data_IF_090620881347
#
_entry.id   IF_090620881347
#
_cell.length_a   1.000
_cell.length_b   1.000
_cell.length_c   1.000
_cell.angle_alpha   90.00
_cell.angle_beta   90.00
_cell.angle_gamma   90.00
#
_symmetry.space_group_name_H-M   'P 1'
#
loop_
_entity.id
_entity.type
_entity.pdbx_description
1 polymer ?
#
# COMPACT_ATOMS: atom_id res chain seq x y z
N UNK A 1 -27.61 -4.37 -5.16
CA UNK A 1 -26.50 -3.38 -4.18
C UNK A 1 -25.65 -2.63 -4.99
N UNK A 2 -25.36 -1.81 -4.36
CA UNK A 2 -24.51 -1.32 -5.55
C UNK A 2 -22.70 -1.40 -6.17
N UNK A 3 -22.25 -0.93 -7.05
CA UNK A 3 -21.05 -1.18 -7.11
C UNK A 3 -20.19 -0.22 -6.05
N UNK A 4 -18.80 -1.04 -5.78
CA UNK A 4 -18.00 -0.23 -4.95
C UNK A 4 -16.53 0.09 -5.35
N UNK A 5 -15.99 0.55 -4.79
CA UNK A 5 -15.15 1.13 -5.00
C UNK A 5 -13.30 0.57 -3.97
N UNK A 6 -12.30 0.01 -4.10
CA UNK A 6 -11.01 -0.57 -3.62
C UNK A 6 -10.09 0.73 -3.87
N UNK A 7 -9.28 1.02 -3.42
CA UNK A 7 -7.99 2.11 -3.28
C UNK A 7 -6.80 1.43 -2.94
N UNK A 8 -5.68 1.33 -3.95
CA UNK A 8 -5.11 0.52 -3.99
C UNK A 8 -3.89 1.37 -3.88
N UNK A 9 -2.64 1.51 -3.13
CA UNK A 9 -1.75 2.09 -3.14
C UNK A 9 -0.05 1.21 -3.03
N UNK A 10 -0.39 0.15 -2.47
CA UNK A 10 0.97 -0.74 -2.63
C UNK A 10 0.62 -1.57 -3.66
N UNK A 11 1.01 -2.78 -2.56
CA UNK A 11 1.10 -4.55 -3.73
C UNK A 11 -0.13 -4.59 -4.48
N UNK A 12 -1.40 -4.20 -3.94
CA UNK A 12 -2.74 -3.93 -4.30
C UNK A 12 -2.92 -3.67 -5.86
N UNK A 13 -1.86 -2.36 -6.11
CA UNK A 13 -1.68 -1.48 -7.68
C UNK A 13 -1.29 -2.88 -8.58
N UNK A 14 0.12 -3.76 -8.59
CA UNK A 14 0.17 -5.15 -9.55
C UNK A 14 -0.39 -6.09 -9.28
N UNK A 15 -0.80 -6.52 -8.19
CA UNK A 15 -1.87 -7.62 -7.41
C UNK A 15 -2.69 -7.59 -6.86
N UNK A 16 -3.42 -6.90 -7.68
CA UNK A 16 -4.86 -7.20 -6.92
C UNK A 16 -6.09 -7.89 -6.57
N UNK A 17 -6.11 -9.28 -7.12
CA UNK A 17 -6.06 -10.39 -6.34
C UNK A 17 -7.85 -11.15 -6.28
N UNK A 18 -8.76 -9.77 -6.88
CA UNK A 18 -9.90 -9.95 -6.88
C UNK A 18 -10.23 -9.30 -8.50
N UNK A 19 -11.86 -9.73 -8.76
CA UNK A 19 -12.18 -9.68 -10.12
C UNK A 19 -12.80 -7.90 -9.50
N UNK A 20 -12.89 -7.19 -10.98
CA UNK A 20 -13.25 -5.72 -10.77
C UNK A 20 -13.45 -5.14 -12.31
N UNK A 21 -14.63 -4.52 -12.54
CA UNK A 21 -15.16 -3.86 -13.61
C UNK A 21 -14.21 -2.93 -14.35
N UNK A 22 -13.30 -1.97 -13.47
CA UNK A 22 -13.06 -0.90 -13.96
C UNK A 22 -11.25 -0.77 -13.37
N UNK A 23 -10.62 0.22 -13.97
CA UNK A 23 -9.44 0.68 -13.00
C UNK A 23 -9.02 1.70 -13.36
N UNK A 24 -9.17 2.88 -12.06
CA UNK A 24 -8.39 4.32 -12.69
C UNK A 24 -7.39 4.77 -11.90
N UNK A 25 -6.91 6.02 -12.28
CA UNK A 25 -5.85 6.68 -11.62
C UNK A 25 -6.50 7.51 -10.49
N UNK A 26 -5.88 7.52 -9.54
CA UNK A 26 -6.94 8.09 -8.35
C UNK A 26 -5.96 8.45 -7.79
N UNK A 27 -6.47 9.69 -6.79
CA UNK A 27 -5.88 10.54 -5.55
C UNK A 27 -6.25 10.31 -4.39
N UNK A 28 -5.41 9.75 -3.26
CA UNK A 28 -6.60 9.86 -1.66
C UNK A 28 -5.86 11.34 -1.35
N UNK A 29 -6.59 12.25 -0.75
CA UNK A 29 -6.07 13.22 -0.35
C UNK A 29 -6.41 12.91 1.69
N UNK A 30 -4.84 13.71 2.26
CA UNK A 30 -4.77 13.37 3.50
C UNK A 30 -4.17 12.13 4.16
N UNK A 31 -3.82 11.44 3.22
CA UNK A 31 -2.74 10.27 3.47
C UNK A 31 -1.55 10.39 2.55
N UNK A 32 -0.82 9.51 3.19
CA UNK A 32 0.79 9.86 1.81
C UNK A 32 1.15 8.13 2.17
N UNK A 33 1.69 7.63 0.87
CA UNK A 33 2.59 6.32 1.24
C UNK A 33 3.87 6.73 1.55
N UNK A 34 4.00 5.47 2.27
CA UNK A 34 5.29 5.45 3.44
C UNK A 34 5.39 3.95 3.92
N UNK A 35 7.15 3.99 3.89
CA UNK A 35 7.23 2.28 4.32
C UNK A 35 7.71 2.64 5.64
N UNK A 36 6.35 2.80 6.34
CA UNK A 36 5.94 2.78 7.77
C UNK A 36 5.83 1.67 8.64
N UNK A 37 5.74 0.41 7.90
CA UNK A 37 5.25 -0.95 8.73
C UNK A 37 6.07 -1.59 8.87
N UNK A 38 6.65 -2.14 9.87
CA UNK A 38 7.38 -3.22 10.46
C UNK A 38 6.43 -4.20 10.13
N UNK A 39 7.57 -5.44 9.21
CA UNK A 39 6.30 -6.43 8.83
C UNK A 39 7.33 -8.13 9.60
N UNK A 40 6.53 -8.65 10.31
CA UNK A 40 7.10 -9.85 10.71
C UNK A 40 6.50 -10.62 10.37
N UNK A 41 6.22 -11.17 9.61
CA UNK A 41 5.69 -12.03 8.76
C UNK A 41 6.26 -12.59 7.66
N UNK A 42 5.67 -11.37 6.32
CA UNK A 42 6.13 -11.60 5.06
C UNK A 42 7.05 -11.02 4.20
N UNK A 43 7.72 -10.14 5.18
CA UNK A 43 9.07 -9.30 4.47
C UNK A 43 10.16 -9.40 5.57
N UNK A 44 9.93 -10.26 6.92
CA UNK A 44 10.70 -10.19 7.85
C UNK A 44 10.39 -11.06 9.02
N UNK A 45 10.79 -11.05 9.88
CA UNK A 45 10.12 -11.72 11.48
C UNK A 45 10.24 -11.23 12.74
N UNK A 46 9.63 -11.02 13.98
CA UNK A 46 9.96 -10.42 15.29
C UNK A 46 11.07 -10.26 15.44
N UNK A 47 12.07 -10.70 15.44
CA UNK A 47 13.53 -10.94 15.49
C UNK A 47 14.49 -9.86 14.48
N UNK A 48 13.62 -10.13 13.30
CA UNK A 48 14.59 -9.39 11.95
C UNK A 48 13.32 -8.92 11.40
N UNK A 49 13.05 -7.92 11.57
CA UNK A 49 11.33 -6.65 10.45
C UNK A 49 11.64 -6.57 9.87
N UNK A 50 11.25 -6.43 8.73
CA UNK A 50 11.22 -5.96 7.46
C UNK A 50 10.33 -4.51 7.41
N UNK A 51 10.70 -3.94 6.68
CA UNK A 51 9.52 -2.61 6.46
C UNK A 51 8.99 -2.56 4.89
N UNK A 52 7.58 -2.56 5.28
CA UNK A 52 6.37 -2.08 3.74
C UNK A 52 5.47 -1.14 4.63
N UNK A 53 4.85 -1.23 2.60
CA UNK A 53 4.16 -0.29 2.76
C UNK A 53 3.16 0.44 3.77
N UNK A 54 2.74 1.72 3.92
CA UNK A 54 1.26 1.78 4.99
C UNK A 54 1.07 3.09 4.55
N UNK A 55 -0.92 3.66 4.26
CA UNK A 55 -1.18 4.67 4.05
C UNK A 55 -1.26 5.63 5.54
N UNK A 56 0.03 6.73 5.74
CA UNK A 56 0.42 7.20 7.09
C UNK A 56 -0.53 8.64 6.68
N UNK A 57 -0.99 9.24 7.42
CA UNK A 57 -1.74 10.87 7.47
C UNK A 57 -0.49 11.57 7.28
N UNK A 58 -1.05 12.67 6.49
CA UNK A 58 -0.41 13.84 5.92
C UNK A 58 -0.35 13.92 4.21
N UNK A 59 -0.47 14.82 3.76
CA UNK A 59 -0.01 14.62 2.23
C UNK A 59 -1.37 14.14 0.92
N UNK A 60 -0.98 13.41 0.21
CA UNK A 60 -1.92 12.83 -0.70
C UNK A 60 -0.95 11.40 -1.43
N UNK A 61 -2.02 10.29 -1.95
CA UNK A 61 -1.26 9.40 -2.45
C UNK A 61 -1.95 9.00 -3.75
N UNK A 62 -1.10 8.99 -4.83
CA UNK A 62 -1.40 8.80 -5.93
C UNK A 62 -1.49 7.32 -6.13
N UNK A 63 -2.69 6.97 -6.40
CA UNK A 63 -2.66 5.16 -6.64
C UNK A 63 -4.44 4.82 -7.75
N UNK A 64 -4.40 3.71 -7.58
CA UNK A 64 -5.41 3.07 -8.26
C UNK A 64 -6.57 2.76 -7.74
N UNK A 65 -7.73 3.04 -8.02
CA UNK A 65 -9.36 2.97 -7.55
C UNK A 65 -9.82 1.66 -8.70
N UNK A 66 -10.35 0.22 -8.06
CA UNK A 66 -10.76 -0.55 -8.70
C UNK A 66 -12.29 -0.53 -8.30
N UNK A 67 -13.29 -0.69 -9.28
CA UNK A 67 -14.68 -0.83 -9.46
C UNK A 67 -15.08 -2.13 -9.45
N UNK A 68 -15.79 -2.90 -7.98
CA UNK A 68 -16.19 -4.07 -8.04
C UNK A 68 -17.43 -4.30 -7.96
N UNK A 69 -18.19 -5.09 -9.00
CA UNK A 69 -19.50 -5.65 -8.73
C UNK A 69 -19.78 -5.50 -7.47
N UNK A 70 -21.39 -5.25 -7.26
CA UNK A 70 -22.18 -4.96 -5.74
C UNK A 70 -22.22 -6.20 -5.13
N UNK A 71 -22.69 -7.75 -6.02
CA UNK A 71 -22.66 -8.77 -6.18
C UNK A 71 -21.35 -9.84 -5.30
N UNK A 72 -19.79 -9.21 -5.41
CA UNK A 72 -19.08 -9.51 -5.04
C UNK A 72 -18.00 -8.88 -3.77
N UNK A 73 -18.89 -7.97 -3.34
CA UNK A 73 -18.64 -7.26 -2.20
C UNK A 73 -17.91 -7.70 -1.31
N UNK A 74 -18.82 -9.04 -0.48
CA UNK A 74 -18.39 -9.67 0.25
C UNK A 74 -17.80 -10.56 0.26
N UNK A 75 -17.19 -11.54 -0.92
CA UNK A 75 -16.08 -12.25 -1.20
C UNK A 75 -14.62 -11.30 -1.10
N UNK A 76 -14.54 -9.88 -2.28
CA UNK A 76 -13.55 -9.46 -2.09
C UNK A 76 -13.03 -8.72 -0.79
N UNK A 77 -13.86 -8.01 0.05
CA UNK A 77 -13.71 -7.80 1.27
C UNK A 77 -13.03 -8.83 2.37
N UNK A 78 -13.47 -9.77 2.19
CA UNK A 78 -13.27 -11.33 2.90
C UNK A 78 -11.93 -11.70 2.37
N UNK A 79 -11.59 -11.11 1.40
CA UNK A 79 -10.18 -11.97 0.31
C UNK A 79 -9.47 -10.87 1.08
N UNK A 80 -9.68 -9.41 1.14
CA UNK A 80 -8.59 -8.58 1.53
C UNK A 80 -8.33 -8.35 3.01
N UNK A 81 -9.54 -8.73 3.83
CA UNK A 81 -9.29 -8.93 5.14
C UNK A 81 -8.43 -9.65 5.30
N UNK A 82 -8.36 -11.15 4.70
CA UNK A 82 -7.29 -12.05 4.89
C UNK A 82 -6.32 -11.92 4.70
N UNK A 83 -5.70 -10.97 3.82
CA UNK A 83 -4.56 -10.20 3.46
C UNK A 83 -4.26 -9.34 3.77
N UNK A 84 -4.90 -9.03 4.68
CA UNK A 84 -4.09 -6.51 4.86
C UNK A 84 -4.09 -6.84 6.50
N UNK A 85 -5.48 -7.82 7.00
CA UNK A 85 -5.69 -7.57 8.60
C UNK A 85 -5.07 -8.94 9.37
N UNK A 86 -3.54 -9.52 9.17
CA UNK A 86 -3.30 -10.89 9.62
C UNK A 86 -2.76 -10.54 10.74
N UNK A 87 -2.01 -8.97 10.91
CA UNK A 87 -1.98 -8.43 12.35
C UNK A 87 -2.56 -7.66 12.69
N UNK A 88 -3.84 -7.27 12.29
CA UNK A 88 -4.33 -6.04 12.35
C UNK A 88 -3.63 -4.60 12.59
N UNK A 89 -2.84 -4.45 11.84
CA UNK A 89 -1.88 -3.29 11.64
C UNK A 89 -2.45 -1.90 10.72
N UNK A 90 -3.28 -2.85 9.74
CA UNK A 90 -4.18 -2.03 9.14
C UNK A 90 -5.37 -1.44 9.77
N UNK A 91 -5.68 -0.55 9.50
CA UNK A 91 -7.55 -0.37 9.41
C UNK A 91 -8.02 -0.12 8.03
N UNK A 92 -8.99 -0.92 8.11
CA UNK A 92 -10.45 -0.66 6.77
C UNK A 92 -11.19 0.34 7.26
N UNK A 93 -11.01 1.14 6.01
CA UNK A 93 -11.68 2.76 6.15
C UNK A 93 -12.73 2.92 4.79
N UNK A 94 -13.58 3.25 4.92
CA UNK A 94 -13.99 3.70 3.58
C UNK A 94 -13.91 5.31 3.32
N UNK A 95 -13.05 6.23 2.52
CA UNK A 95 -12.38 7.10 2.46
C UNK A 95 -13.09 7.41 0.76
N UNK A 96 -12.56 9.30 0.93
CA UNK A 96 -12.93 9.62 -0.69
C UNK A 96 -11.99 9.88 -0.96
N UNK A 97 -11.83 9.32 -2.59
CA UNK A 97 -10.65 9.52 -3.63
C UNK A 97 -11.02 10.31 -5.13
N UNK A 98 -10.35 11.16 -5.49
CA UNK A 98 -10.17 11.73 -6.49
C UNK A 98 -10.28 10.80 -7.51
N UNK A 99 -10.92 10.83 -8.72
CA UNK A 99 -10.13 9.68 -10.10
C UNK A 99 -10.69 10.88 -11.26
N UNK A 100 -8.96 10.54 -11.63
CA UNK A 100 -8.54 11.80 -12.75
C UNK A 100 -9.21 11.51 -13.85
N UNK A 101 -9.12 11.93 -14.91
CA UNK A 101 -10.45 12.14 -16.14
C UNK A 101 -11.68 11.93 -15.86
N UNK A 102 -12.62 12.11 -14.18
CA UNK A 102 -13.99 12.28 -14.29
C UNK A 102 -14.18 13.92 -14.02
N UNK A 103 -14.91 14.67 -14.57
CA UNK A 103 -14.85 16.22 -14.92
C UNK A 103 -15.30 16.44 -13.03
N UNK A 104 -15.85 17.94 -12.77
CA UNK A 104 -16.26 18.17 -11.77
C UNK A 104 -17.64 17.39 -11.41
N UNK A 105 -17.10 16.60 -10.19
CA UNK A 105 -17.79 15.14 -9.67
C UNK A 105 -17.03 14.14 -9.49
N UNK A 106 -15.81 13.92 -9.81
CA UNK A 106 -15.16 12.79 -10.19
C UNK A 106 -14.17 11.79 -8.37
N UNK A 107 -15.52 12.36 -7.77
CA UNK A 107 -14.88 11.77 -6.12
C UNK A 107 -15.74 10.39 -6.06
N UNK A 108 -15.26 9.13 -5.37
CA UNK A 108 -16.13 8.18 -4.95
C UNK A 108 -15.43 7.70 -3.40
N UNK A 109 -16.37 6.83 -2.66
CA UNK A 109 -16.44 6.37 -1.77
C UNK A 109 -15.20 4.82 -1.89
N UNK A 110 -14.12 5.02 -1.53
CA UNK A 110 -13.53 3.79 -1.34
C UNK A 110 -13.05 3.35 -0.43
N UNK A 111 -12.80 2.18 -0.46
CA UNK A 111 -12.51 0.80 0.80
C UNK A 111 -10.98 1.06 0.62
N UNK A 112 -10.08 1.44 1.84
CA UNK A 112 -8.77 1.27 1.49
C UNK A 112 -8.28 1.11 3.09
N UNK A 113 -6.85 0.64 3.03
CA UNK A 113 -6.30 0.01 4.57
C UNK A 113 -5.43 1.16 4.58
N UNK A 114 -5.69 1.64 5.72
CA UNK A 114 -4.77 2.87 6.38
C UNK A 114 -3.63 1.98 7.44
N UNK A 115 -2.54 2.60 8.03
CA UNK A 115 -1.71 2.15 9.26
C UNK A 115 -2.22 2.20 10.60
N UNK A 116 -2.40 1.58 11.46
CA UNK A 116 -2.49 1.99 12.56
C UNK A 116 -1.86 2.68 13.60
N UNK A 117 -2.05 3.87 13.70
CA UNK A 117 -0.39 4.96 14.15
C UNK A 117 -0.63 4.14 15.84
N UNK A 118 -1.64 3.65 16.54
CA UNK A 118 -1.06 3.09 17.71
C UNK A 118 -0.89 1.66 17.74
N UNK A 119 -0.63 0.52 16.75
CA UNK A 119 0.08 -0.53 16.37
C UNK A 119 1.61 -0.39 17.09
N UNK A 120 1.85 -1.82 17.64
CA UNK A 120 3.36 -1.95 17.53
C UNK A 120 4.27 -2.22 16.45
N UNK A 121 3.82 -2.40 15.12
CA UNK A 121 4.02 -2.48 14.03
C UNK A 121 4.69 -1.33 13.32
N UNK A 122 3.94 -0.20 13.69
CA UNK A 122 3.94 1.44 13.82
C UNK A 122 5.43 1.88 12.88
N UNK A 123 5.92 1.90 12.41
CA UNK A 123 7.17 2.33 12.33
C UNK A 123 7.93 3.40 12.69
N UNK A 124 6.50 4.57 12.29
CA UNK A 124 6.69 6.23 12.14
C UNK A 124 7.52 6.51 10.72
N UNK A 125 7.75 7.84 10.85
CA UNK A 125 8.54 8.32 9.71
C UNK A 125 9.94 7.82 9.96
N UNK A 126 10.56 6.93 9.13
CA UNK A 126 12.02 6.97 9.28
C UNK A 126 12.64 7.73 8.28
N UNK A 127 13.66 8.33 8.62
CA UNK A 127 14.73 8.73 7.40
C UNK A 127 14.83 7.28 6.37
N UNK A 128 15.88 7.58 5.23
CA UNK A 128 16.15 6.31 4.08
C UNK A 128 16.89 5.82 4.61
N UNK A 129 18.21 6.19 4.94
CA UNK A 129 19.24 5.66 5.73
C UNK A 129 18.76 4.44 6.87
N UNK A 130 18.26 4.56 7.82
CA UNK A 130 17.25 3.84 8.76
C UNK A 130 16.29 2.90 7.83
N UNK A 131 15.31 3.20 7.09
CA UNK A 131 14.42 2.39 6.49
C UNK A 131 15.21 1.36 5.39
N UNK A 132 16.59 1.57 5.21
CA UNK A 132 17.42 0.45 4.04
C UNK A 132 17.85 -0.26 5.34
N UNK A 133 18.63 0.60 6.46
CA UNK A 133 19.02 -0.48 7.37
C UNK A 133 18.35 -1.82 7.34
N UNK A 134 16.85 -1.37 8.07
CA UNK A 134 15.92 -1.91 8.17
C UNK A 134 15.41 -3.01 7.42
N UNK A 135 15.60 -2.96 6.23
CA UNK A 135 15.45 -3.49 4.98
C UNK A 135 16.47 -4.26 4.13
N UNK A 136 17.16 -4.37 4.55
CA UNK A 136 18.44 -4.83 4.13
C UNK A 136 18.91 -6.17 5.07
N UNK A 137 18.55 -7.33 4.25
CA UNK A 137 18.66 -8.90 4.64
C UNK A 137 17.43 -8.94 5.51
N UNK A 138 16.23 -8.38 5.28
CA UNK A 138 15.36 -8.75 6.23
C UNK A 138 14.11 -9.84 5.19
N UNK A 139 14.01 -10.75 5.69
CA UNK A 139 13.68 -11.99 4.94
C UNK A 139 12.12 -12.51 5.66
N UNK A 140 11.08 -12.55 4.96
CA UNK A 140 10.10 -13.42 5.65
C UNK A 140 9.27 -14.01 4.65
N UNK A 141 8.15 -14.80 5.18
CA UNK A 141 7.42 -15.53 4.28
C UNK A 141 7.41 -15.49 2.94
N UNK A 142 7.35 -13.91 2.05
CA UNK A 142 6.96 -13.90 0.93
C UNK A 142 8.08 -13.62 0.20
N UNK A 143 9.38 -13.55 0.48
CA UNK A 143 10.59 -13.64 0.37
C UNK A 143 11.81 -12.11 0.80
N UNK A 144 12.57 -11.73 0.38
CA UNK A 144 13.52 -10.61 0.83
C UNK A 144 12.31 -9.54 0.66
N UNK A 145 13.02 -8.64 1.75
CA UNK A 145 12.41 -7.09 1.56
C UNK A 145 12.90 -5.85 1.00
N UNK A 146 14.01 -6.53 -0.34
CA UNK A 146 14.79 -5.47 -0.49
C UNK A 146 14.42 -5.76 -1.87
N UNK A 147 14.00 -7.30 -2.49
CA UNK A 147 12.79 -7.65 -3.30
C UNK A 147 11.74 -6.73 -3.42
N UNK A 148 11.22 -6.80 -2.40
CA UNK A 148 9.96 -5.75 -2.38
C UNK A 148 10.19 -4.25 -2.80
N UNK A 149 10.93 -3.45 -1.84
CA UNK A 149 11.45 -2.60 -2.13
C UNK A 149 11.70 -2.24 -3.48
N UNK A 150 12.33 -2.92 -4.21
CA UNK A 150 13.11 -2.38 -5.43
C UNK A 150 11.57 -2.88 -6.66
N UNK A 151 11.17 -3.71 -6.38
CA UNK A 151 9.83 -4.31 -7.56
C UNK A 151 9.01 -2.86 -7.34
N UNK A 152 8.62 -2.47 -5.68
CA UNK A 152 7.81 -1.43 -5.45
C UNK A 152 8.34 -0.29 -5.82
N UNK A 153 9.48 0.28 -6.31
CA UNK A 153 9.95 1.36 -6.76
C UNK A 153 9.27 1.07 -8.41
N UNK A 154 9.72 0.17 -9.07
CA UNK A 154 10.08 -0.45 -10.56
C UNK A 154 8.38 -0.03 -11.22
N UNK A 155 7.23 -0.41 -9.92
CA UNK A 155 5.67 -0.72 -10.50
C UNK A 155 5.28 0.83 -10.13
N UNK A 156 6.00 1.62 -9.02
CA UNK A 156 5.72 3.05 -8.95
C UNK A 156 5.85 4.22 -10.72
N UNK A 157 7.20 3.64 -11.05
CA UNK A 157 7.82 4.46 -11.84
C UNK A 157 6.81 4.16 -13.24
N UNK A 158 6.71 2.77 -13.35
CA UNK A 158 6.04 2.53 -15.00
C UNK A 158 4.59 3.06 -14.90
N UNK A 159 4.22 3.69 -13.38
CA UNK A 159 2.74 4.19 -13.20
C UNK A 159 3.07 5.54 -13.56
N UNK A 160 4.38 6.32 -13.51
CA UNK A 160 4.65 7.56 -14.03
C UNK A 160 4.08 8.18 -12.06
N UNK A 161 4.58 7.09 -11.38
CA UNK A 161 4.36 7.94 -10.28
C UNK A 161 5.92 8.35 -9.47
N UNK A 162 6.34 9.43 -9.10
CA UNK A 162 7.76 9.69 -8.56
C UNK A 162 7.95 9.98 -7.18
N UNK A 163 8.67 9.12 -6.10
CA UNK A 163 8.36 8.64 -4.94
C UNK A 163 10.24 8.73 -4.56
N UNK A 164 10.29 10.29 -4.34
CA UNK A 164 11.70 10.69 -4.26
C UNK A 164 12.66 9.78 -2.84
N UNK A 165 11.86 10.00 -1.93
CA UNK A 165 12.50 9.16 -0.39
C UNK A 165 12.16 7.50 -0.60
N UNK A 166 11.25 6.96 -1.49
CA UNK A 166 10.95 5.47 -1.59
C UNK A 166 12.20 4.92 -2.22
N UNK A 167 12.53 5.75 -3.66
CA UNK A 167 14.23 5.94 -4.69
C UNK A 167 14.82 5.75 -3.76
N UNK A 168 15.20 6.48 -3.20
CA UNK A 168 16.33 6.74 -2.19
C UNK A 168 16.63 5.32 -1.35
N UNK A 169 15.52 4.68 -0.94
CA UNK A 169 15.90 3.43 -0.33
C UNK A 169 16.55 2.64 -0.94
N UNK A 170 15.32 2.43 -2.11
CA UNK A 170 15.49 1.51 -3.00
C UNK A 170 17.07 1.90 -3.68
N UNK A 171 17.46 2.69 -4.29
CA UNK A 171 18.95 3.00 -4.18
C UNK A 171 19.56 2.18 -3.28
N UNK A 172 20.04 2.69 -1.94
CA UNK A 172 20.80 2.20 -0.84
C UNK A 172 20.35 0.75 -1.18
N UNK A 173 19.64 -0.05 -1.25
CA UNK A 173 19.65 -1.62 -0.98
C UNK A 173 19.67 -2.75 -2.24
N UNK A 174 19.90 -1.62 -3.29
CA UNK A 174 20.27 -3.01 -4.37
C UNK A 174 21.46 -2.94 -4.52
N UNK A 175 21.45 -4.80 -4.90
CA UNK A 175 22.29 -4.96 -5.09
C UNK A 175 23.69 -4.15 -5.87
N UNK A 176 24.75 -4.40 -5.67
CA UNK A 176 26.04 -3.34 -6.02
C UNK A 176 26.33 -4.21 -7.35
#
# INVERSE_FOLDING_TARGET
>A
MGDFWVFGYGSLIWRPGFAHVETRRARLYGFRRSLCVYSFVHRGTRERPGLVLGLDRGGSCVGLAFRVPGDLRDEVLSYLRERELVTSVYLERTLDVRLDGAGQGGTVEAVAYIVDRAHEQYAGGLDADHAAKVVRGAVGQSGRNEDYVLSTVEHLRALGIRDHWLEEVGRQVAPS
#
